data_IF_972866815565
#
_entry.id   IF_972866815565
#
_cell.length_a   1.000
_cell.length_b   1.000
_cell.length_c   1.000
_cell.angle_alpha   90.00
_cell.angle_beta   90.00
_cell.angle_gamma   90.00
#
_symmetry.space_group_name_H-M   'P 1'
#
loop_
_entity.id
_entity.type
_entity.pdbx_description
1 polymer ?
#
# COMPACT_ATOMS: atom_id res chain seq x y z
N UNK A 1 -19.97 10.64 5.10
CA UNK A 1 -18.73 9.99 4.02
C UNK A 1 -19.14 10.65 2.64
N UNK A 2 -18.25 11.35 2.56
CA UNK A 2 -18.60 11.82 1.31
C UNK A 2 -18.24 10.43 -0.36
N UNK A 3 -18.61 10.89 -1.79
CA UNK A 3 -18.79 9.68 -2.63
C UNK A 3 -17.02 9.54 -2.51
N UNK A 4 -16.94 8.46 -3.08
CA UNK A 4 -15.75 7.73 -3.15
C UNK A 4 -15.19 8.40 -4.52
N UNK A 5 -13.72 8.68 -4.12
CA UNK A 5 -12.70 9.53 -4.99
C UNK A 5 -12.86 9.06 -6.27
N UNK A 6 -13.36 9.00 -7.35
CA UNK A 6 -13.55 8.87 -8.20
C UNK A 6 -12.85 9.37 -9.66
N UNK A 7 -12.72 10.51 -9.02
CA UNK A 7 -11.37 11.38 -9.73
C UNK A 7 -9.86 11.46 -9.40
N UNK A 8 -9.60 10.29 -8.30
CA UNK A 8 -8.75 10.25 -8.25
C UNK A 8 -8.21 8.31 -8.23
N UNK A 9 -8.96 7.46 -8.60
CA UNK A 9 -9.01 6.06 -7.86
C UNK A 9 -10.58 5.76 -9.45
N UNK A 10 -10.23 4.43 -10.04
CA UNK A 10 -11.12 3.65 -11.17
C UNK A 10 -11.50 2.55 -10.46
N UNK A 11 -12.29 1.90 -11.03
CA UNK A 11 -12.57 0.44 -11.28
C UNK A 11 -12.06 -0.04 -12.19
N UNK A 12 -11.22 -0.98 -12.84
CA UNK A 12 -10.77 -1.31 -14.53
C UNK A 12 -10.16 -2.88 -14.47
N UNK A 13 -10.97 -3.14 -15.30
CA UNK A 13 -10.54 -5.01 -15.30
C UNK A 13 -10.47 -5.89 -14.17
N UNK A 14 -11.80 -5.40 -13.17
CA UNK A 14 -11.59 -5.99 -11.72
C UNK A 14 -10.75 -5.24 -10.74
N UNK A 15 -10.14 -4.76 -10.92
CA UNK A 15 -9.04 -4.22 -10.06
C UNK A 15 -9.40 -2.74 -9.38
N UNK A 16 -9.31 -2.54 -8.24
CA UNK A 16 -9.12 -0.74 -8.43
C UNK A 16 -8.24 -0.51 -8.57
N UNK A 17 -7.61 0.82 -8.97
CA UNK A 17 -6.77 1.43 -10.21
C UNK A 17 -6.56 2.85 -9.30
N UNK A 18 -5.33 3.31 -8.95
CA UNK A 18 -4.96 4.93 -9.01
C UNK A 18 -5.05 5.73 -10.21
N UNK A 19 -5.10 6.80 -10.54
CA UNK A 19 -5.32 7.58 -11.53
C UNK A 19 -3.85 8.40 -12.04
N UNK A 20 -3.05 7.80 -12.50
CA UNK A 20 -1.86 8.87 -12.54
C UNK A 20 -2.18 10.12 -12.82
N UNK A 21 -1.58 11.17 -12.79
CA UNK A 21 -1.39 12.60 -12.27
C UNK A 21 -2.79 13.24 -12.19
N UNK A 22 -3.63 12.59 -11.27
CA UNK A 22 -4.94 12.96 -10.25
C UNK A 22 -4.24 13.33 -8.99
N UNK A 23 -4.95 13.84 -8.36
CA UNK A 23 -4.55 14.05 -6.86
C UNK A 23 -4.61 12.42 -5.85
N UNK A 24 -3.15 12.15 -5.25
CA UNK A 24 -3.33 10.80 -4.39
C UNK A 24 -4.18 11.31 -3.43
N UNK A 25 -5.03 10.42 -3.31
CA UNK A 25 -6.03 10.50 -2.58
C UNK A 25 -5.74 8.82 -1.62
N UNK A 26 -5.47 8.72 -0.32
CA UNK A 26 -5.55 7.66 0.26
C UNK A 26 -7.33 7.17 0.66
N UNK A 27 -7.66 5.75 0.36
CA UNK A 27 -8.88 5.64 0.63
C UNK A 27 -8.56 4.41 2.16
N UNK A 28 -9.69 4.55 3.00
CA UNK A 28 -10.08 3.63 3.89
C UNK A 28 -11.25 2.92 3.83
N UNK A 29 -11.26 1.95 4.80
CA UNK A 29 -12.44 0.51 4.87
C UNK A 29 -13.48 2.14 5.57
N UNK A 30 -14.63 1.00 5.05
CA UNK A 30 -15.80 1.80 5.68
C UNK A 30 -16.32 1.29 7.46
N UNK A 31 -15.85 -0.32 7.90
CA UNK A 31 -15.84 -0.91 8.91
C UNK A 31 -14.15 -0.86 9.62
N UNK A 32 -14.23 -0.78 10.90
CA UNK A 32 -12.69 -0.76 11.73
C UNK A 32 -12.96 -1.84 12.41
N UNK A 33 -11.43 -2.75 12.17
CA UNK A 33 -11.19 -4.45 12.50
C UNK A 33 -9.75 -4.07 13.26
N UNK A 34 -10.21 -4.78 14.57
CA UNK A 34 -9.51 -5.48 15.74
C UNK A 34 -8.17 -6.22 15.20
N UNK A 35 -9.03 -7.44 15.40
CA UNK A 35 -7.83 -8.76 14.67
C UNK A 35 -8.32 -9.12 13.47
N UNK A 36 -7.50 -9.37 12.30
CA UNK A 36 -7.72 -9.47 11.13
C UNK A 36 -6.78 -10.07 10.57
N UNK A 37 -6.90 -10.28 9.05
CA UNK A 37 -6.01 -11.32 8.58
C UNK A 37 -6.20 -10.69 6.96
N UNK A 38 -5.41 -9.77 6.47
CA UNK A 38 -5.67 -8.91 5.16
C UNK A 38 -4.76 -9.96 4.09
N UNK A 39 -5.49 -10.19 3.11
CA UNK A 39 -5.05 -10.92 1.35
C UNK A 39 -5.47 -10.49 1.07
N UNK A 40 -4.59 -9.45 -0.44
CA UNK A 40 -5.05 -9.07 -1.56
C UNK A 40 -3.72 -8.86 -2.60
N UNK A 41 -4.12 -8.75 -3.58
CA UNK A 41 -2.95 -8.79 -4.61
C UNK A 41 -2.58 -7.21 -5.16
N UNK A 42 -1.23 -6.51 -5.36
CA UNK A 42 -1.05 -5.78 -6.05
C UNK A 42 -0.31 -5.26 -7.00
N UNK A 43 -0.21 -4.51 -7.89
CA UNK A 43 0.36 -4.30 -8.99
C UNK A 43 0.97 -2.66 -9.37
N UNK A 44 2.13 -2.50 -9.78
CA UNK A 44 2.66 -0.83 -9.98
C UNK A 44 2.94 -0.73 -11.37
N UNK A 45 3.25 0.26 -11.79
CA UNK A 45 3.96 0.85 -12.92
C UNK A 45 5.50 1.11 -12.15
N UNK A 46 6.22 1.33 -13.28
CA UNK A 46 7.91 1.01 -13.28
C UNK A 46 7.95 2.15 -12.09
N UNK A 47 8.66 2.42 -11.35
CA UNK A 47 9.25 3.39 -10.47
C UNK A 47 7.47 3.43 -9.95
N UNK A 48 6.72 2.72 -9.44
CA UNK A 48 5.63 3.29 -8.51
C UNK A 48 5.88 3.27 -7.21
N UNK A 49 5.24 3.68 -6.55
CA UNK A 49 4.92 4.08 -4.93
C UNK A 49 3.87 4.05 -4.63
N UNK A 50 3.13 3.23 -3.62
CA UNK A 50 2.09 2.92 -2.84
C UNK A 50 2.32 2.42 -1.53
N UNK A 51 0.96 2.32 -0.76
CA UNK A 51 1.63 1.80 0.78
C UNK A 51 -0.19 0.93 0.97
N UNK A 52 -0.43 0.23 2.33
CA UNK A 52 -1.00 -0.57 2.51
C UNK A 52 -1.10 -0.39 4.12
N UNK A 53 -2.08 0.60 4.30
CA UNK A 53 -2.29 0.84 6.08
C UNK A 53 -2.93 0.22 7.11
N UNK A 54 -2.72 0.01 8.13
CA UNK A 54 -3.67 -0.82 8.88
C UNK A 54 -3.63 -0.43 10.14
N UNK A 55 -4.73 -0.52 10.86
CA UNK A 55 -4.80 0.35 11.85
C UNK A 55 -5.25 2.10 11.90
N UNK A 56 -5.61 2.77 10.76
CA UNK A 56 -5.38 3.44 10.64
C UNK A 56 -6.79 4.28 11.41
N UNK A 57 -6.57 5.40 11.85
CA UNK A 57 -6.87 6.24 12.46
C UNK A 57 -7.41 7.73 11.21
N UNK A 58 -8.85 8.54 11.28
CA UNK A 58 -8.89 9.75 10.85
C UNK A 58 -8.39 10.68 11.46
N UNK A 59 -7.32 10.53 12.65
CA UNK A 59 -6.74 11.73 13.18
C UNK A 59 -5.45 11.84 12.59
N UNK A 60 -5.47 13.53 12.34
CA UNK A 60 -4.19 14.39 11.64
C UNK A 60 -4.81 14.49 10.08
N UNK A 61 -3.59 14.92 9.78
CA UNK A 61 -4.10 15.23 8.40
C UNK A 61 -3.71 14.09 7.10
N UNK A 62 -2.99 13.59 7.35
CA UNK A 62 -2.75 12.26 6.68
C UNK A 62 -2.40 10.74 7.08
N UNK A 63 -2.76 10.02 6.57
CA UNK A 63 -3.12 8.25 6.93
C UNK A 63 -1.48 7.78 7.93
N UNK A 64 -0.50 8.28 7.48
CA UNK A 64 0.77 7.58 7.78
C UNK A 64 1.35 8.08 9.14
N UNK A 65 0.56 9.52 9.72
CA UNK A 65 0.68 9.78 10.59
C UNK A 65 -0.22 9.00 12.09
N UNK A 66 -0.98 8.19 11.87
CA UNK A 66 -1.74 7.33 12.57
C UNK A 66 -1.76 5.77 12.47
N UNK A 67 -1.47 5.46 11.28
CA UNK A 67 -1.39 4.07 10.62
C UNK A 67 -0.21 3.42 10.49
N UNK A 68 0.50 2.38 10.83
CA UNK A 68 1.92 1.49 10.02
C UNK A 68 1.23 1.45 8.69
N UNK A 69 2.17 1.18 8.04
CA UNK A 69 2.51 0.95 6.48
C UNK A 69 3.33 -0.07 6.06
N UNK A 70 2.51 -1.16 5.59
CA UNK A 70 3.16 -2.30 4.82
C UNK A 70 3.51 -1.51 3.17
N UNK A 71 5.41 -1.11 3.23
CA UNK A 71 5.39 -0.57 1.96
C UNK A 71 5.16 -1.02 0.01
N UNK A 72 4.38 -0.49 -0.22
CA UNK A 72 4.91 -1.38 -1.99
C UNK A 72 5.38 0.12 -2.48
N UNK A 73 6.36 -0.82 -3.19
CA UNK A 73 7.17 -0.39 -4.23
C UNK A 73 8.10 -1.06 -4.94
N UNK A 74 7.82 -0.32 -6.12
CA UNK A 74 9.11 -1.16 -7.19
C UNK A 74 10.07 -0.90 -7.13
N UNK A 75 10.94 -2.11 -6.17
CA UNK A 75 12.49 -2.28 -5.85
C UNK A 75 13.59 -2.01 -6.76
N UNK A 76 13.00 -2.13 -7.91
CA UNK A 76 13.67 -1.52 -8.84
C UNK A 76 14.27 -0.67 -9.88
N UNK A 77 13.30 0.31 -9.91
CA UNK A 77 13.00 1.62 -10.42
C UNK A 77 12.62 2.74 -9.35
N UNK A 78 12.49 2.23 -8.47
CA UNK A 78 11.75 3.95 -7.40
C UNK A 78 13.12 4.22 -6.70
N UNK A 79 13.06 5.53 -6.45
CA UNK A 79 14.43 5.94 -5.58
C UNK A 79 14.46 5.38 -4.38
N UNK A 80 13.68 5.41 -3.81
CA UNK A 80 13.65 4.84 -2.20
C UNK A 80 13.74 3.50 -2.06
N UNK A 81 14.43 2.58 -3.27
CA UNK A 81 14.99 1.64 -2.84
C UNK A 81 16.08 1.41 -2.28
N UNK A 82 16.70 2.46 -1.80
CA UNK A 82 17.90 2.24 -1.79
C UNK A 82 18.37 1.83 -0.37
N UNK A 83 17.02 1.86 0.51
CA UNK A 83 17.19 1.44 1.88
C UNK A 83 16.21 -0.04 2.12
N UNK A 84 16.46 -0.58 2.72
CA UNK A 84 16.11 -1.78 2.89
C UNK A 84 14.77 -1.53 3.82
N UNK A 85 14.53 -0.97 4.56
CA UNK A 85 13.34 -0.41 5.59
C UNK A 85 12.85 0.15 4.44
N UNK A 86 12.77 0.83 3.68
CA UNK A 86 11.44 1.71 2.45
C UNK A 86 11.39 0.86 1.22
N UNK A 87 11.83 -0.59 1.44
CA UNK A 87 11.40 -1.64 0.42
C UNK A 87 9.95 -1.85 0.24
N UNK A 88 9.69 -2.46 -0.50
CA UNK A 88 8.62 -3.99 -0.89
C UNK A 88 8.69 -4.17 0.03
N UNK A 89 6.99 -4.27 1.28
CA UNK A 89 7.62 -5.76 2.55
C UNK A 89 7.50 -4.90 3.60
N UNK A 90 8.49 -3.78 3.07
CA UNK A 90 8.99 -2.93 4.88
C UNK A 90 7.76 -2.41 5.74
N UNK A 91 7.89 -2.86 6.68
CA UNK A 91 6.62 -1.98 7.84
C UNK A 91 7.69 0.00 7.96
N UNK A 92 7.32 0.49 6.71
CA UNK A 92 7.71 1.08 6.30
C UNK A 92 8.61 2.05 7.41
N UNK A 93 9.93 2.15 6.85
CA UNK A 93 11.02 3.56 7.42
C UNK A 93 11.27 2.60 9.23
N UNK A 94 11.10 1.87 9.55
CA UNK A 94 11.06 0.83 10.65
C UNK A 94 11.64 -0.16 10.92
N UNK A 95 11.26 -1.36 9.90
CA UNK A 95 11.32 -2.90 9.78
C UNK A 95 11.81 -3.17 8.13
N UNK A 96 12.79 -3.51 7.79
CA UNK A 96 12.51 -4.19 6.49
C UNK A 96 12.18 -5.47 6.39
N UNK A 97 11.71 -6.05 5.47
CA UNK A 97 11.38 -7.22 5.05
C UNK A 97 12.18 -8.19 4.89
N UNK A 98 12.33 -9.29 5.36
CA UNK A 98 12.97 -10.77 5.97
C UNK A 98 13.44 -10.87 4.56
N UNK A 99 12.64 -11.21 3.76
CA UNK A 99 12.50 -11.67 2.27
C UNK A 99 12.37 -11.07 1.17
N UNK A 100 12.74 -10.91 0.32
CA UNK A 100 11.95 -9.63 -1.03
C UNK A 100 10.96 -10.81 -1.25
N UNK A 101 10.43 -10.03 -1.13
CA UNK A 101 8.58 -10.11 -1.09
C UNK A 101 7.76 -9.41 -2.66
N UNK A 102 9.29 -9.36 -3.59
CA UNK A 102 8.50 -8.73 -5.17
C UNK A 102 8.66 -9.45 -5.84
N UNK A 103 8.01 -9.90 -6.86
CA UNK A 103 7.92 -10.40 -7.80
C UNK A 103 8.29 -9.58 -9.06
N UNK A 104 8.95 -9.91 -10.35
CA UNK A 104 9.17 -8.90 -11.28
C UNK A 104 7.90 -8.53 -11.94
N UNK A 105 7.85 -7.29 -12.42
CA UNK A 105 6.89 -6.07 -12.47
C UNK A 105 5.63 -6.39 -13.41
N UNK A 106 5.62 -7.59 -14.33
CA UNK A 106 4.65 -8.29 -15.36
C UNK A 106 3.73 -9.44 -14.23
N UNK A 107 3.91 -9.24 -13.19
CA UNK A 107 3.11 -10.76 -12.41
C UNK A 107 2.66 -9.81 -11.01
N UNK A 108 1.58 -10.67 -10.99
CA UNK A 108 0.43 -10.25 -9.69
C UNK A 108 1.18 -10.54 -8.14
N UNK A 109 1.27 -10.01 -6.98
CA UNK A 109 1.50 -9.79 -6.42
C UNK A 109 0.73 -10.31 -4.82
N UNK A 110 0.81 -10.87 -4.19
CA UNK A 110 0.13 -11.37 -3.11
C UNK A 110 0.43 -11.16 -2.00
N UNK A 111 0.00 -9.42 -1.29
CA UNK A 111 0.47 -9.42 0.44
C UNK A 111 -0.25 -10.29 1.40
N UNK A 112 0.44 -10.58 1.99
CA UNK A 112 -0.58 -11.38 3.49
C UNK A 112 0.18 -10.62 4.65
N UNK A 113 -0.42 -10.22 5.26
CA UNK A 113 0.01 -9.44 6.94
C UNK A 113 -0.47 -10.21 8.06
N UNK A 114 0.15 -10.82 8.74
CA UNK A 114 -0.06 -11.93 9.74
C UNK A 114 0.79 -11.16 11.14
N UNK A 115 -0.08 -10.19 11.37
CA UNK A 115 -0.16 -10.12 13.10
C UNK A 115 -0.77 -10.65 13.93
N UNK A 116 0.55 -11.89 14.39
CA UNK A 116 -0.26 -12.72 15.28
C UNK A 116 -0.02 -12.08 16.36
N UNK A 117 -0.98 -12.42 17.48
CA UNK A 117 -1.23 -12.22 19.06
C UNK A 117 -0.22 -12.42 19.46
#
# INVERSE_FOLDING_TARGET
MDSFPWDSWVIKEGALKTIPGSKGVDIISTDIYKDFELELEWKLQSGGNSGIFYFATEEGNFIWQSAPEMQVLDNTAHPDRMRKVTSAGALYDLIAPKNEVVKPFWSVQSGQDHLKR
#
